data_IF_088194833517
#
_entry.id   IF_088194833517
#
_cell.length_a   1.000
_cell.length_b   1.000
_cell.length_c   1.000
_cell.angle_alpha   90.00
_cell.angle_beta   90.00
_cell.angle_gamma   90.00
#
_symmetry.space_group_name_H-M   'P 1'
#
loop_
_entity.id
_entity.type
_entity.pdbx_description
1 polymer ?
#
# COMPACT_ATOMS: atom_id res chain seq x y z
N UNK A 1 44.07 20.71 29.46
CA UNK A 1 43.08 20.52 28.75
C UNK A 1 42.32 19.74 28.33
N UNK A 2 40.46 20.35 28.40
CA UNK A 2 39.37 19.59 29.01
C UNK A 2 38.23 19.86 27.90
N UNK A 3 38.69 19.28 26.87
CA UNK A 3 37.47 19.24 25.61
C UNK A 3 37.30 18.45 24.41
N UNK A 4 37.84 17.09 24.93
CA UNK A 4 37.75 15.81 23.84
C UNK A 4 36.72 14.49 23.93
N UNK A 5 36.31 14.43 25.39
CA UNK A 5 34.93 13.53 25.76
C UNK A 5 33.93 13.58 25.63
N UNK A 6 33.34 14.43 24.37
CA UNK A 6 31.71 14.93 24.13
C UNK A 6 31.64 14.24 22.75
N UNK A 7 32.57 14.69 22.06
CA UNK A 7 32.54 14.38 20.52
C UNK A 7 32.19 12.89 20.26
N UNK A 8 32.52 11.80 20.80
CA UNK A 8 32.56 10.20 20.66
C UNK A 8 31.30 9.92 20.89
N UNK A 9 30.52 10.47 22.31
CA UNK A 9 29.09 10.14 22.26
C UNK A 9 27.79 10.58 21.42
N UNK A 10 28.25 12.12 20.72
CA UNK A 10 27.78 12.55 20.17
C UNK A 10 27.54 11.91 18.50
N UNK A 11 28.49 11.17 18.67
CA UNK A 11 28.81 10.40 16.85
C UNK A 11 27.45 9.40 17.12
N UNK A 12 27.37 8.39 17.68
CA UNK A 12 26.70 7.45 18.40
C UNK A 12 25.68 7.64 18.10
N UNK A 13 24.81 8.47 18.85
CA UNK A 13 23.62 8.91 19.16
C UNK A 13 22.92 9.27 17.20
N UNK A 14 24.07 9.91 16.65
CA UNK A 14 23.54 9.95 15.23
C UNK A 14 23.29 8.64 14.43
N UNK A 15 24.11 7.94 14.63
CA UNK A 15 24.12 6.68 13.71
C UNK A 15 23.09 5.64 14.36
N UNK A 16 22.40 5.87 15.21
CA UNK A 16 21.42 5.33 15.89
C UNK A 16 20.34 5.38 15.17
N UNK A 17 19.96 6.86 15.11
CA UNK A 17 19.07 7.39 14.50
C UNK A 17 18.74 7.13 13.22
N UNK A 18 19.74 6.80 12.13
CA UNK A 18 19.96 6.22 10.93
C UNK A 18 19.23 5.07 10.53
N UNK A 19 18.81 4.20 11.59
CA UNK A 19 18.63 3.36 11.34
C UNK A 19 16.78 2.41 11.59
N UNK A 20 16.25 4.01 12.15
CA UNK A 20 14.76 4.18 12.42
C UNK A 20 13.97 4.40 11.39
N UNK A 21 14.28 4.67 10.05
CA UNK A 21 13.74 4.39 8.76
C UNK A 21 14.17 3.50 7.93
N UNK A 22 12.95 2.77 8.23
CA UNK A 22 12.15 1.29 7.79
C UNK A 22 11.96 2.16 6.66
N UNK A 23 12.41 2.58 5.36
CA UNK A 23 12.07 3.07 3.79
C UNK A 23 11.14 1.66 3.73
N UNK A 24 9.66 2.30 3.17
CA UNK A 24 8.63 1.11 3.26
C UNK A 24 8.86 0.99 1.47
N UNK A 25 9.47 -0.24 1.53
CA UNK A 25 10.03 -0.54 0.16
C UNK A 25 8.95 -1.18 -0.33
N UNK A 26 8.84 -0.62 -1.59
CA UNK A 26 7.30 -0.83 -2.36
C UNK A 26 6.55 0.71 -2.83
N UNK A 27 5.86 0.14 -3.80
CA UNK A 27 4.96 1.15 -4.36
C UNK A 27 3.48 1.12 -3.62
N UNK A 28 2.15 0.91 -3.95
CA UNK A 28 0.93 1.79 -3.34
C UNK A 28 0.27 1.47 -4.39
N UNK A 29 -1.16 0.77 -4.37
CA UNK A 29 -2.04 0.58 -5.39
C UNK A 29 -3.23 1.05 -4.25
N UNK A 30 -4.06 2.60 -4.97
CA UNK A 30 -5.18 3.49 -4.93
C UNK A 30 -6.18 2.97 -5.79
N UNK A 31 -7.01 3.07 -5.32
CA UNK A 31 -8.77 3.21 -6.10
C UNK A 31 -9.63 3.74 -5.53
N UNK A 32 -10.51 3.61 -6.37
CA UNK A 32 -11.96 4.32 -5.29
C UNK A 32 -13.51 3.42 -6.02
N UNK A 33 -13.92 2.43 -5.11
CA UNK A 33 -15.32 1.82 -5.47
C UNK A 33 -16.49 2.91 -5.70
N UNK A 34 -17.00 2.70 -6.59
CA UNK A 34 -18.69 2.99 -6.82
C UNK A 34 -19.19 2.33 -6.85
N UNK A 35 -20.38 2.13 -6.31
CA UNK A 35 -20.87 2.86 -5.07
C UNK A 35 -20.09 2.94 -3.88
N UNK A 36 -19.44 3.64 -3.14
CA UNK A 36 -18.81 3.81 -2.25
C UNK A 36 -19.09 2.62 -0.91
N UNK A 37 -20.49 2.29 -0.91
CA UNK A 37 -20.70 1.36 0.51
C UNK A 37 -20.50 -0.17 -0.05
N UNK A 38 -20.37 -0.21 -1.72
CA UNK A 38 -20.33 -1.84 -2.47
C UNK A 38 -19.23 -2.36 -2.10
N UNK A 39 -18.37 -2.20 -1.73
CA UNK A 39 -17.14 -3.07 -1.20
C UNK A 39 -16.76 -3.07 0.35
N UNK A 40 -16.54 -4.27 0.90
CA UNK A 40 -15.89 -4.38 2.44
C UNK A 40 -14.20 -4.23 1.91
N UNK A 41 -13.67 -4.54 1.15
CA UNK A 41 -12.60 -4.93 1.30
C UNK A 41 -11.79 -5.39 0.00
N UNK A 42 -10.88 -5.23 -0.26
CA UNK A 42 -9.62 -5.35 -1.77
C UNK A 42 -8.42 -6.21 -1.46
N UNK A 43 -8.08 -6.93 -2.15
CA UNK A 43 -7.35 -8.18 -2.31
C UNK A 43 -6.12 -7.94 -3.48
N UNK A 44 -5.38 -7.47 -3.35
CA UNK A 44 -4.11 -7.48 -4.52
C UNK A 44 -2.93 -8.63 -4.27
N UNK A 45 -3.61 -9.62 -5.46
CA UNK A 45 -2.51 -10.93 -5.86
C UNK A 45 -1.49 -10.57 -6.29
N UNK A 46 -0.13 -11.05 -5.71
CA UNK A 46 0.56 -11.24 -6.61
C UNK A 46 1.21 -12.36 -6.52
N UNK A 47 1.70 -13.52 -7.57
CA UNK A 47 1.70 -15.01 -7.39
C UNK A 47 1.69 -15.54 -6.22
N UNK A 48 2.03 -15.82 -4.97
CA UNK A 48 2.23 -16.36 -3.62
C UNK A 48 2.26 -15.33 -2.92
N UNK A 49 1.93 -13.79 -3.15
CA UNK A 49 1.86 -12.96 -2.02
C UNK A 49 0.42 -12.37 -2.24
N UNK A 50 -0.28 -12.31 -0.96
CA UNK A 50 -1.53 -11.52 -1.40
C UNK A 50 -1.99 -10.52 0.16
N UNK A 51 -1.88 -9.25 -0.71
CA UNK A 51 -2.06 -7.95 0.19
C UNK A 51 -3.63 -7.89 0.45
N UNK A 52 -4.15 -7.29 1.45
CA UNK A 52 -5.68 -6.98 1.46
C UNK A 52 -5.54 -5.28 2.23
N UNK A 53 -6.66 -4.83 1.94
CA UNK A 53 -6.97 -3.58 1.74
C UNK A 53 -8.74 -3.28 2.84
N UNK A 54 -9.07 -2.63 3.65
CA UNK A 54 -10.27 -2.16 3.80
C UNK A 54 -10.83 -1.21 2.60
N UNK A 55 -12.25 -1.36 2.82
CA UNK A 55 -12.77 0.50 1.73
C UNK A 55 -13.49 0.86 2.56
N UNK A 56 -13.26 2.07 2.09
CA UNK A 56 -13.64 2.95 3.47
C UNK A 56 -14.36 4.27 2.78
N UNK A 57 -15.24 5.04 2.51
CA UNK A 57 -15.69 5.26 2.05
C UNK A 57 -15.81 5.71 0.18
N UNK A 58 -15.80 4.20 -0.38
CA UNK A 58 -15.50 3.66 -1.29
C UNK A 58 -14.16 4.21 -1.61
N UNK A 59 -13.04 4.38 -1.17
CA UNK A 59 -11.50 4.72 -0.87
C UNK A 59 -11.15 3.12 -0.54
N UNK A 60 -10.12 2.77 -1.01
CA UNK A 60 -9.23 1.85 -0.85
C UNK A 60 -7.66 1.96 -1.23
N UNK A 61 -6.83 1.91 -0.46
CA UNK A 61 -5.06 2.21 -0.42
C UNK A 61 -4.25 0.65 0.11
N UNK A 62 -3.64 0.41 -0.69
CA UNK A 62 -2.52 -1.13 -0.21
C UNK A 62 -1.80 -0.51 -0.59
N UNK A 63 -0.29 -0.52 0.76
CA UNK A 63 0.35 -0.44 0.78
C UNK A 63 1.19 -0.87 1.73
N UNK A 64 2.51 -1.41 1.95
CA UNK A 64 3.53 -1.52 0.88
C UNK A 64 2.75 -2.05 0.23
N UNK A 65 3.13 -2.62 -1.12
CA UNK A 65 3.09 -3.59 -2.40
C UNK A 65 4.14 -3.38 -2.84
N UNK A 66 4.84 -4.66 -3.35
CA UNK A 66 6.35 -4.86 -3.95
C UNK A 66 5.83 -4.29 -5.25
N UNK A 67 6.99 -4.10 -6.25
CA UNK A 67 6.93 -4.38 -7.38
C UNK A 67 6.61 -5.18 -8.51
N UNK A 68 5.65 -5.22 -9.21
CA UNK A 68 5.14 -6.53 -9.32
C UNK A 68 4.15 -6.26 -10.75
N UNK A 69 3.31 -7.42 -10.96
CA UNK A 69 2.19 -7.83 -11.41
C UNK A 69 1.23 -7.90 -10.38
N UNK A 70 -0.10 -7.27 -10.11
CA UNK A 70 -0.79 -7.57 -9.15
C UNK A 70 -2.23 -7.68 -10.09
N UNK A 71 -2.89 -9.30 -9.47
CA UNK A 71 -4.41 -9.20 -9.36
C UNK A 71 -5.35 -8.58 -8.38
N UNK A 72 -6.44 -7.75 -8.91
CA UNK A 72 -6.74 -6.71 -7.98
C UNK A 72 -8.53 -7.35 -7.57
N UNK A 73 -8.69 -7.89 -6.80
CA UNK A 73 -10.28 -8.10 -6.30
C UNK A 73 -10.58 -7.28 -5.51
N UNK A 74 -11.89 -6.88 -5.72
CA UNK A 74 -12.61 -6.06 -4.97
C UNK A 74 -13.79 -6.71 -4.57
N UNK A 75 -13.72 -7.36 -3.62
CA UNK A 75 -14.77 -7.92 -2.48
C UNK A 75 -15.88 -6.98 -2.10
N UNK A 76 -17.12 -7.33 -3.12
CA UNK A 76 -18.40 -6.27 -3.23
C UNK A 76 -19.47 -7.06 -2.09
N UNK A 77 -19.99 -6.21 -1.50
CA UNK A 77 -21.40 -6.41 -0.84
C UNK A 77 -22.58 -6.61 -1.91
N UNK A 78 -23.28 -7.63 -1.12
CA UNK A 78 -24.52 -7.79 -2.34
C UNK A 78 -25.58 -6.38 -1.98
N UNK A 79 -26.13 -6.27 -3.07
CA UNK A 79 -26.26 -6.59 -4.55
C UNK A 79 -25.53 -6.71 -5.25
N UNK A 80 -24.02 -6.08 -4.92
CA UNK A 80 -23.12 -6.30 -6.29
C UNK A 80 -21.91 -7.16 -6.16
N UNK A 81 -21.84 -7.15 -7.52
CA UNK A 81 -20.48 -8.43 -7.93
C UNK A 81 -19.72 -7.71 -7.65
N UNK A 82 -18.43 -9.22 -7.70
CA UNK A 82 -17.10 -8.57 -7.00
C UNK A 82 -16.36 -8.30 -8.24
N UNK A 83 -15.22 -7.38 -8.49
CA UNK A 83 -15.00 -6.87 -9.41
C UNK A 83 -13.20 -7.10 -9.44
N UNK A 84 -12.97 -7.97 -10.29
CA UNK A 84 -11.52 -8.50 -10.78
C UNK A 84 -10.68 -7.38 -11.75
N UNK A 85 -9.85 -6.53 -11.49
CA UNK A 85 -8.54 -5.69 -12.22
C UNK A 85 -7.23 -6.54 -12.50
N UNK A 86 -7.23 -7.44 -13.45
CA UNK A 86 -5.88 -8.13 -13.51
C UNK A 86 -4.97 -6.87 -14.46
N UNK A 87 -3.59 -7.34 -14.58
CA UNK A 87 -2.08 -6.75 -15.02
C UNK A 87 -2.26 -5.63 -14.07
N UNK A 88 -2.19 -5.21 -12.78
CA UNK A 88 -2.44 -4.07 -12.29
C UNK A 88 -0.31 -4.14 -12.12
N UNK A 89 0.32 -3.10 -12.76
CA UNK A 89 1.61 -2.91 -12.74
C UNK A 89 1.88 -1.99 -11.46
N UNK A 90 2.63 -2.63 -10.49
CA UNK A 90 2.94 -1.26 -9.42
C UNK A 90 4.71 -1.55 -9.65
N UNK A 91 5.39 -0.34 -9.11
CA UNK A 91 6.22 0.09 -9.32
C UNK A 91 7.00 0.60 -8.04
N UNK A 92 7.99 0.41 -7.93
CA UNK A 92 8.44 1.03 -6.49
C UNK A 92 8.54 1.98 -6.52
N UNK A 93 8.19 2.77 -5.02
CA UNK A 93 7.74 4.31 -4.68
C UNK A 93 6.91 5.04 -5.83
N UNK A 94 6.01 4.17 -6.87
CA UNK A 94 5.23 4.75 -7.01
C UNK A 94 3.60 4.55 -6.53
N UNK A 95 2.65 5.27 -6.62
CA UNK A 95 1.37 5.30 -6.78
C UNK A 95 0.59 4.72 -7.66
N UNK A 96 0.20 3.06 -7.54
CA UNK A 96 -0.60 2.82 -8.86
C UNK A 96 -2.34 3.01 -8.50
N UNK A 97 -2.52 3.90 -9.32
CA UNK A 97 -3.94 4.75 -9.15
C UNK A 97 -4.89 3.98 -10.24
N UNK A 98 -6.01 2.84 -9.58
CA UNK A 98 -6.93 2.20 -10.32
C UNK A 98 -8.04 3.21 -10.60
N UNK A 99 -8.06 4.08 -10.72
CA UNK A 99 -9.12 4.96 -11.05
C UNK A 99 -10.55 4.63 -10.20
N UNK A 100 -11.42 5.14 -10.80
CA UNK A 100 -12.95 4.87 -10.25
C UNK A 100 -13.39 3.87 -10.79
N UNK A 101 -13.69 2.37 -9.83
CA UNK A 101 -14.35 1.38 -10.50
C UNK A 101 -15.30 0.83 -9.73
N UNK A 102 -16.30 1.04 -10.75
CA UNK A 102 -17.98 0.60 -10.73
C UNK A 102 -18.25 -0.55 -10.64
N UNK A 103 -18.99 -0.82 -9.57
CA UNK A 103 -19.83 -2.45 -9.27
C UNK A 103 -21.13 -2.47 -10.08
N UNK A 104 -20.98 -3.05 -10.80
CA UNK A 104 -22.57 -3.67 -11.36
C UNK A 104 -22.96 -4.63 -10.52
N UNK A 105 -24.42 -4.50 -10.52
CA UNK A 105 -25.29 -5.57 -9.74
C UNK A 105 -25.49 -6.61 -10.48
#
# INVERSE_FOLDING_TARGET
MKMTKYGLSALVILVLGALAFRTLEGGSISGKVTPGDGAKEVWAISGADTLKALVTDGAFSIQPAKAGAYTVIIDAKDPYKDATLQDVKVEEGKVTDLGEIKLEQ
#
